data_IF_318185937418
#
_entry.id   IF_318185937418
#
_cell.length_a   1.000
_cell.length_b   1.000
_cell.length_c   1.000
_cell.angle_alpha   90.00
_cell.angle_beta   90.00
_cell.angle_gamma   90.00
#
_symmetry.space_group_name_H-M   'P 1'
#
loop_
_entity.id
_entity.type
_entity.pdbx_description
1 polymer ?
#
# COMPACT_ATOMS: atom_id res chain seq x y z
N UNK A 1 4.73 -17.14 -44.22
CA UNK A 1 5.21 -16.27 -43.10
C UNK A 1 3.84 -15.88 -42.45
N UNK A 2 3.49 -16.93 -41.31
CA UNK A 2 1.87 -16.11 -40.36
C UNK A 2 2.01 -17.09 -39.53
N UNK A 3 2.50 -16.34 -37.65
CA UNK A 3 2.40 -16.68 -37.12
C UNK A 3 3.51 -15.74 -36.13
N UNK A 4 3.42 -14.21 -36.48
CA UNK A 4 3.34 -13.52 -34.95
C UNK A 4 3.20 -12.19 -34.65
N UNK A 5 1.73 -12.49 -35.06
CA UNK A 5 0.57 -10.96 -34.67
C UNK A 5 0.28 -11.36 -34.08
N UNK A 6 -0.77 -11.97 -33.03
CA UNK A 6 -1.68 -12.46 -31.92
C UNK A 6 -1.00 -12.12 -30.71
N UNK A 7 0.35 -12.46 -30.73
CA UNK A 7 0.88 -12.57 -29.11
C UNK A 7 1.11 -11.08 -28.31
N UNK A 8 1.11 -10.30 -28.76
CA UNK A 8 1.02 -8.43 -27.95
C UNK A 8 -0.44 -8.51 -27.60
N UNK A 9 -1.65 -9.22 -28.27
CA UNK A 9 -2.59 -8.75 -27.49
C UNK A 9 -3.53 -9.45 -26.04
N UNK A 10 -2.95 -10.56 -25.89
CA UNK A 10 -3.21 -10.80 -24.72
C UNK A 10 -2.50 -10.39 -23.39
N UNK A 11 -1.08 -9.80 -23.58
CA UNK A 11 -0.30 -9.02 -22.26
C UNK A 11 -1.31 -8.18 -21.49
N UNK A 12 -1.93 -7.77 -22.27
CA UNK A 12 -2.96 -6.39 -22.03
C UNK A 12 -3.57 -6.09 -21.13
N UNK A 13 -4.41 -7.64 -21.05
CA UNK A 13 -5.72 -7.99 -20.26
C UNK A 13 -5.14 -8.18 -18.77
N UNK A 14 -3.83 -8.79 -18.74
CA UNK A 14 -3.55 -9.29 -18.09
C UNK A 14 -2.93 -8.99 -16.29
N UNK A 15 -2.70 -7.32 -16.90
CA UNK A 15 -2.69 -6.36 -15.88
C UNK A 15 -3.94 -5.33 -15.74
N UNK A 16 -5.14 -5.80 -15.73
CA UNK A 16 -6.10 -5.13 -15.14
C UNK A 16 -6.65 -5.96 -13.68
N UNK A 17 -5.85 -7.12 -14.10
CA UNK A 17 -6.06 -7.60 -12.17
C UNK A 17 -4.75 -7.69 -11.19
N UNK A 18 -3.91 -7.32 -11.66
CA UNK A 18 -2.80 -7.36 -10.15
C UNK A 18 -3.48 -6.31 -9.66
N UNK A 19 -4.65 -6.28 -8.83
CA UNK A 19 -5.19 -5.89 -7.98
C UNK A 19 -4.08 -5.57 -7.14
N UNK A 20 -3.33 -4.25 -7.19
CA UNK A 20 -3.05 -3.22 -6.83
C UNK A 20 -3.34 -3.13 -4.60
N UNK A 21 -3.11 -3.92 -4.14
CA UNK A 21 -3.95 -3.77 -2.94
C UNK A 21 -3.60 -2.53 -2.33
N UNK A 22 -4.71 -1.59 -2.50
CA UNK A 22 -4.03 -0.51 -1.47
C UNK A 22 -4.57 -0.09 -0.27
N UNK A 23 -3.46 0.80 0.30
CA UNK A 23 -3.73 0.66 1.95
C UNK A 23 -4.52 1.70 2.75
N UNK A 24 -4.59 1.66 3.63
CA UNK A 24 -6.01 1.95 4.51
C UNK A 24 -5.95 3.17 4.06
N UNK A 25 -5.41 4.35 3.48
CA UNK A 25 -5.60 5.59 3.37
C UNK A 25 -5.83 5.83 2.06
N UNK A 26 -6.04 5.00 0.41
CA UNK A 26 -6.38 5.18 -0.42
C UNK A 26 -7.56 5.83 -0.97
N UNK A 27 -8.54 5.82 -0.40
CA UNK A 27 -9.69 6.79 -0.48
C UNK A 27 -9.23 8.31 0.06
N UNK A 28 -8.37 8.35 0.77
CA UNK A 28 -7.82 9.79 1.53
C UNK A 28 -7.18 10.62 1.12
N UNK A 29 -6.31 10.12 0.07
CA UNK A 29 -5.28 10.60 -0.28
C UNK A 29 -5.79 11.69 -1.94
N UNK A 30 -5.19 12.62 -1.65
CA UNK A 30 -5.22 14.12 -2.27
C UNK A 30 -4.24 14.23 -3.37
N UNK A 31 -4.12 14.41 -4.54
CA UNK A 31 -3.08 14.37 -5.52
C UNK A 31 -3.22 15.70 -6.29
N UNK A 32 -2.02 16.77 -6.29
CA UNK A 32 -1.89 17.44 -7.32
C UNK A 32 -0.73 17.06 -8.49
N UNK A 33 -0.97 17.52 -9.68
CA UNK A 33 -0.85 16.45 -11.07
C UNK A 33 -0.70 17.79 -11.79
N UNK A 34 0.79 18.20 -12.06
CA UNK A 34 0.95 19.14 -13.20
C UNK A 34 1.86 18.31 -13.58
N UNK A 35 1.41 18.37 -14.74
CA UNK A 35 2.41 17.59 -15.79
C UNK A 35 2.96 16.51 -15.74
N UNK A 36 3.67 16.06 -15.42
CA UNK A 36 4.67 14.65 -15.04
C UNK A 36 5.07 14.79 -13.26
N UNK A 37 4.59 16.03 -12.47
CA UNK A 37 4.96 16.18 -11.24
C UNK A 37 3.69 15.72 -10.50
N UNK A 38 3.84 15.07 -9.51
CA UNK A 38 2.49 13.96 -8.87
C UNK A 38 2.92 14.37 -7.64
N UNK A 39 2.13 15.22 -6.55
CA UNK A 39 2.64 15.72 -5.00
C UNK A 39 1.23 14.84 -4.66
N UNK A 40 1.32 14.29 -3.89
CA UNK A 40 0.13 12.89 -2.52
C UNK A 40 0.14 14.15 -1.39
N UNK A 41 -0.97 14.04 -0.81
CA UNK A 41 -0.74 14.48 0.70
C UNK A 41 -2.47 14.18 1.11
N UNK A 42 -2.28 13.84 2.22
CA UNK A 42 -3.66 13.65 3.22
C UNK A 42 -4.84 15.20 3.52
N UNK A 43 -3.99 16.55 2.81
CA UNK A 43 -4.67 17.40 3.40
C UNK A 43 -5.24 17.82 2.01
N UNK A 44 -6.86 17.81 1.58
CA UNK A 44 -8.02 18.16 0.77
C UNK A 44 -7.65 19.45 -0.16
N UNK A 45 -7.09 20.26 0.79
CA UNK A 45 -6.53 21.83 0.03
C UNK A 45 -6.15 21.61 -1.09
N UNK A 46 -4.83 20.57 -0.99
CA UNK A 46 -4.06 20.40 -2.31
C UNK A 46 -4.08 19.68 -3.57
N UNK A 47 -5.73 19.35 -4.05
CA UNK A 47 -5.99 18.97 -4.99
C UNK A 47 -7.32 17.96 -5.03
N UNK A 48 -7.41 17.42 -5.93
CA UNK A 48 -8.44 16.67 -6.02
C UNK A 48 -8.40 14.69 -5.52
N UNK A 49 -9.16 14.34 -5.06
CA UNK A 49 -8.97 12.61 -5.07
C UNK A 49 -8.11 12.10 -5.83
N UNK A 50 -6.64 11.45 -5.34
CA UNK A 50 -6.30 10.57 -6.05
C UNK A 50 -6.90 9.16 -6.70
N UNK A 51 -7.82 8.63 -6.32
CA UNK A 51 -8.74 7.55 -6.69
C UNK A 51 -9.84 8.18 -7.54
N UNK A 52 -10.66 9.33 -7.45
CA UNK A 52 -11.39 9.91 -8.68
C UNK A 52 -10.34 10.26 -10.00
N UNK A 53 -8.90 10.81 -10.20
CA UNK A 53 -7.99 11.21 -10.93
C UNK A 53 -7.74 9.13 -11.68
N UNK A 54 -7.33 8.60 -10.96
CA UNK A 54 -7.80 7.57 -11.61
C UNK A 54 -8.82 6.70 -11.80
N UNK A 55 -9.40 6.88 -11.29
CA UNK A 55 -10.91 6.54 -12.00
C UNK A 55 -11.38 7.27 -13.68
N UNK A 56 -11.33 8.70 -13.77
CA UNK A 56 -11.11 9.54 -15.09
C UNK A 56 -10.16 8.92 -15.99
N UNK A 57 -8.96 8.49 -15.55
CA UNK A 57 -8.03 8.05 -16.55
C UNK A 57 -8.30 6.62 -17.24
N UNK A 58 -9.06 5.23 -16.53
CA UNK A 58 -9.44 4.50 -16.39
C UNK A 58 -10.52 4.30 -17.30
N UNK A 59 -11.46 5.16 -17.07
CA UNK A 59 -12.91 5.81 -18.25
C UNK A 59 -11.88 6.36 -19.46
N UNK A 60 -11.14 7.39 -19.64
CA UNK A 60 -10.91 7.31 -20.84
C UNK A 60 -10.13 6.85 -21.82
N UNK A 61 -9.83 5.45 -20.83
CA UNK A 61 -9.00 4.49 -21.83
C UNK A 61 -9.99 3.25 -22.03
N UNK A 62 -10.86 3.28 -21.42
CA UNK A 62 -12.04 2.53 -21.84
C UNK A 62 -12.52 2.94 -23.20
N UNK A 63 -12.88 4.22 -23.43
CA UNK A 63 -13.16 5.28 -24.57
C UNK A 63 -11.96 4.83 -25.70
N UNK A 64 -11.03 5.53 -25.43
CA UNK A 64 -9.85 5.06 -26.59
C UNK A 64 -9.87 3.79 -27.22
N UNK A 65 -9.74 2.82 -26.04
CA UNK A 65 -9.88 1.29 -26.64
C UNK A 65 -11.01 1.24 -27.50
N UNK A 66 -12.23 1.31 -27.52
CA UNK A 66 -13.07 1.38 -28.06
C UNK A 66 -12.76 2.02 -29.38
N UNK A 67 -12.49 3.03 -29.91
CA UNK A 67 -12.00 3.94 -30.89
C UNK A 67 -10.87 2.68 -31.46
N UNK A 68 -9.78 2.24 -31.23
CA UNK A 68 -8.98 1.43 -31.56
C UNK A 68 -9.62 0.31 -31.94
N UNK A 69 -10.86 -0.54 -31.44
CA UNK A 69 -11.43 -1.60 -32.27
C UNK A 69 -12.60 -1.22 -33.23
N UNK A 70 -12.80 -0.82 -33.19
CA UNK A 70 -13.99 0.82 -34.29
C UNK A 70 -13.03 0.56 -35.28
N UNK A 71 -11.93 1.54 -35.56
CA UNK A 71 -11.22 1.49 -36.41
C UNK A 71 -10.06 0.43 -36.87
N UNK A 72 -10.15 -0.67 -36.12
CA UNK A 72 -9.45 -1.99 -36.87
C UNK A 72 -10.62 -2.50 -37.00
N UNK A 73 -11.65 -2.70 -36.95
CA UNK A 73 -12.59 -2.51 -37.92
C UNK A 73 -12.98 -2.61 -39.21
N UNK A 74 -12.80 -0.75 -39.85
CA UNK A 74 -12.31 -0.49 -40.59
C UNK A 74 -11.48 -0.74 -41.87
N UNK A 75 -10.46 -0.76 -40.96
CA UNK A 75 -9.08 -1.56 -42.02
C UNK A 75 -9.00 -3.04 -42.22
N UNK A 76 -9.75 -3.64 -41.24
CA UNK A 76 -10.04 -4.94 -41.82
C UNK A 76 -11.28 -5.46 -43.06
N UNK A 77 -12.06 -4.37 -42.89
CA UNK A 77 -13.05 -4.32 -43.75
C UNK A 77 -12.29 -3.62 -45.43
N UNK A 78 -10.93 -3.78 -45.07
CA UNK A 78 -10.09 -2.88 -46.32
C UNK A 78 -10.61 -0.67 -46.83
N UNK A 79 -11.65 -0.50 -45.61
CA UNK A 79 -12.00 0.40 -45.89
C UNK A 79 -10.92 1.72 -45.93
N UNK A 80 -10.59 2.58 -46.61
CA UNK A 80 -9.53 3.92 -46.76
C UNK A 80 -8.32 3.64 -45.52
N UNK A 81 -7.58 1.88 -45.81
CA UNK A 81 -6.84 1.49 -44.80
C UNK A 81 -5.29 2.21 -44.75
N UNK A 82 -5.38 3.23 -45.75
CA UNK A 82 -4.38 3.92 -45.37
C UNK A 82 -4.72 5.45 -44.59
N UNK A 83 -5.41 6.10 -44.79
CA UNK A 83 -6.08 6.67 -43.73
C UNK A 83 -6.24 6.32 -42.04
N UNK A 84 -6.90 5.41 -41.98
CA UNK A 84 -7.21 4.80 -40.41
C UNK A 84 -6.03 4.00 -39.79
N UNK A 85 -5.20 3.86 -40.48
CA UNK A 85 -3.50 2.84 -39.90
C UNK A 85 -3.20 4.25 -39.31
N UNK A 86 -2.91 5.56 -39.34
CA UNK A 86 -2.21 6.39 -38.73
C UNK A 86 -3.10 6.69 -37.10
N UNK A 87 -4.04 7.03 -38.00
CA UNK A 87 -5.37 7.25 -36.95
C UNK A 87 -5.17 6.72 -35.66
N UNK A 88 -5.52 4.89 -36.10
CA UNK A 88 -4.89 3.90 -34.67
C UNK A 88 -4.20 4.06 -34.08
N UNK A 89 -2.13 4.17 -34.60
CA UNK A 89 -1.30 4.27 -34.38
C UNK A 89 -1.04 5.52 -33.53
N UNK A 90 -1.73 7.11 -33.61
CA UNK A 90 -2.34 7.69 -32.32
C UNK A 90 -2.88 7.37 -31.32
N UNK A 91 -3.74 6.98 -31.50
CA UNK A 91 -4.76 6.30 -30.38
C UNK A 91 -4.27 5.01 -29.60
N UNK A 92 -3.10 4.35 -30.23
CA UNK A 92 -2.85 3.55 -29.66
C UNK A 92 -1.15 4.38 -28.58
N UNK A 93 -0.58 5.26 -29.10
CA UNK A 93 -0.18 6.18 -28.28
C UNK A 93 -0.62 7.30 -27.16
N UNK A 94 -1.93 7.59 -27.28
CA UNK A 94 -2.79 8.14 -26.82
C UNK A 94 -3.03 7.16 -25.25
N UNK A 95 -3.06 5.59 -25.56
CA UNK A 95 -3.78 4.46 -24.35
C UNK A 95 -2.18 4.43 -23.71
N UNK A 96 -1.52 4.62 -24.26
CA UNK A 96 -0.01 4.37 -23.66
C UNK A 96 0.47 5.47 -22.88
N UNK A 97 0.24 6.54 -23.48
CA UNK A 97 0.33 7.56 -22.56
C UNK A 97 -0.63 7.89 -21.00
N UNK A 98 -1.96 7.68 -21.54
CA UNK A 98 -2.62 7.40 -20.18
C UNK A 98 -2.81 6.41 -19.28
N UNK A 99 -1.72 5.22 -19.51
CA UNK A 99 -1.68 4.00 -18.57
C UNK A 99 -0.30 4.69 -18.53
N UNK A 100 0.56 4.92 -18.74
CA UNK A 100 1.92 6.18 -17.84
C UNK A 100 1.32 6.36 -16.38
N UNK A 101 0.14 7.43 -17.25
CA UNK A 101 0.02 8.01 -15.84
C UNK A 101 -0.76 8.10 -14.98
N UNK A 102 -1.20 6.93 -15.40
CA UNK A 102 -2.34 6.15 -13.94
C UNK A 102 -1.57 5.43 -13.39
N UNK A 103 -0.38 4.53 -13.61
CA UNK A 103 0.87 3.99 -13.24
C UNK A 103 1.57 4.86 -12.78
N UNK A 104 1.86 6.04 -12.83
CA UNK A 104 2.74 6.74 -12.13
C UNK A 104 1.52 7.63 -11.14
N UNK A 105 1.01 7.96 -11.00
CA UNK A 105 -0.25 8.29 -10.02
C UNK A 105 -0.23 6.91 -8.56
N UNK A 106 -0.37 5.81 -9.14
CA UNK A 106 -0.66 4.80 -8.46
C UNK A 106 0.28 4.44 -7.74
N UNK A 107 2.07 4.59 -8.43
CA UNK A 107 3.12 4.60 -7.81
C UNK A 107 3.41 5.49 -6.84
N UNK A 108 2.85 6.60 -6.95
CA UNK A 108 3.01 7.71 -6.31
C UNK A 108 2.51 7.56 -4.54
N UNK A 109 1.20 7.23 -5.01
CA UNK A 109 0.41 7.13 -3.83
C UNK A 109 1.03 5.96 -2.80
N UNK A 110 1.43 4.45 -3.13
CA UNK A 110 1.96 3.80 -2.72
C UNK A 110 3.22 4.28 -2.08
N UNK A 111 3.96 5.03 -2.62
CA UNK A 111 5.07 5.11 -2.18
C UNK A 111 5.17 6.44 -1.00
N UNK A 112 3.81 7.34 -0.87
CA UNK A 112 3.50 8.09 0.10
C UNK A 112 2.98 7.43 1.55
N UNK A 113 2.47 6.61 1.16
CA UNK A 113 2.00 5.36 2.02
C UNK A 113 2.52 5.05 2.74
N UNK A 114 3.58 4.05 2.41
CA UNK A 114 5.18 3.76 2.80
C UNK A 114 5.46 4.48 3.55
N UNK A 115 6.07 5.77 2.67
CA UNK A 115 6.89 6.70 3.78
C UNK A 115 6.00 7.22 4.58
N UNK A 116 4.65 7.36 4.62
CA UNK A 116 3.81 7.63 5.84
C UNK A 116 3.75 6.61 7.08
N UNK A 117 3.31 5.16 6.87
CA UNK A 117 3.83 4.40 7.99
C UNK A 117 5.19 4.13 8.60
N UNK A 118 6.19 4.71 7.49
CA UNK A 118 7.81 4.58 8.10
C UNK A 118 7.46 5.54 8.98
N UNK A 119 7.02 6.98 8.83
CA UNK A 119 7.13 7.81 10.11
C UNK A 119 6.39 7.55 10.98
N UNK A 120 5.28 6.86 10.77
CA UNK A 120 4.07 6.85 12.17
C UNK A 120 5.22 5.55 12.66
N UNK A 121 5.92 4.59 12.60
CA UNK A 121 6.60 3.25 13.45
C UNK A 121 7.50 4.29 14.31
N UNK A 122 8.17 5.35 13.20
CA UNK A 122 9.75 5.99 14.02
C UNK A 122 8.97 6.57 14.86
N UNK A 123 8.01 7.34 14.73
CA UNK A 123 7.40 8.04 15.87
C UNK A 123 6.69 7.46 17.18
N UNK A 124 5.68 6.31 16.82
CA UNK A 124 5.43 5.50 17.90
C UNK A 124 6.41 4.56 18.69
N UNK A 125 7.73 4.05 17.66
CA UNK A 125 8.69 3.32 18.99
C UNK A 125 9.06 4.48 19.51
N UNK A 126 9.61 5.57 18.79
CA UNK A 126 10.48 6.56 19.77
C UNK A 126 9.51 6.80 21.27
N UNK A 127 7.88 7.26 20.91
CA UNK A 127 7.54 7.16 21.87
C UNK A 127 7.12 6.21 22.87
N UNK A 128 7.59 4.69 22.50
CA UNK A 128 7.39 3.57 23.67
C UNK A 128 9.10 3.14 24.23
N UNK A 129 10.08 3.69 23.75
CA UNK A 129 11.28 3.17 23.67
C UNK A 129 12.01 2.74 25.61
N UNK A 130 11.07 4.08 26.49
CA UNK A 130 11.23 3.84 27.59
C UNK A 130 10.80 3.20 27.98
N UNK A 131 9.39 2.77 27.94
CA UNK A 131 8.70 1.02 28.22
C UNK A 131 9.54 0.05 27.85
N UNK A 132 9.47 -0.30 26.41
CA UNK A 132 10.57 -1.51 25.99
C UNK A 132 11.40 -1.19 26.78
N UNK A 133 12.19 -0.76 27.19
CA UNK A 133 13.99 -1.25 27.85
C UNK A 133 13.64 -1.26 29.64
N UNK A 134 12.18 -1.03 29.91
CA UNK A 134 12.07 -1.01 31.11
C UNK A 134 11.00 -2.51 31.65
N UNK A 135 10.53 -2.90 30.45
CA UNK A 135 10.25 -4.39 30.26
C UNK A 135 10.99 -5.42 29.90
N UNK A 136 12.33 -5.30 29.36
CA UNK A 136 13.67 -6.04 29.09
C UNK A 136 14.26 -6.16 30.40
N UNK A 137 14.87 -5.09 31.44
CA UNK A 137 15.10 -5.12 32.10
C UNK A 137 14.92 -5.86 33.32
N UNK A 138 13.15 -5.84 33.65
CA UNK A 138 12.04 -6.62 34.43
C UNK A 138 12.39 -8.07 33.57
N UNK A 139 12.40 -8.26 32.79
CA UNK A 139 12.39 -9.79 31.95
C UNK A 139 13.72 -10.16 32.69
N UNK A 140 14.78 -9.85 32.31
CA UNK A 140 16.23 -10.06 32.60
C UNK A 140 16.52 -10.35 34.61
N UNK A 141 15.63 -9.34 35.40
CA UNK A 141 16.00 -9.39 36.70
C UNK A 141 14.77 -10.90 37.13
N UNK A 142 13.86 -11.14 36.48
CA UNK A 142 12.82 -12.11 37.19
C UNK A 142 13.82 -13.24 36.79
N UNK A 143 14.17 -13.45 35.44
CA UNK A 143 15.10 -14.35 34.62
C UNK A 143 15.66 -14.92 35.64
N UNK A 144 16.57 -14.14 36.03
CA UNK A 144 17.87 -14.22 37.08
C UNK A 144 17.49 -14.68 38.61
N UNK A 145 15.82 -14.33 39.24
CA UNK A 145 14.93 -14.78 40.14
C UNK A 145 14.23 -16.01 40.16
N UNK A 146 14.61 -16.82 38.96
CA UNK A 146 13.39 -17.63 38.83
C UNK A 146 13.98 -18.66 39.86
N UNK A 147 15.16 -18.49 40.47
CA UNK A 147 15.72 -20.12 41.36
C UNK A 147 15.34 -19.99 42.76
N UNK A 148 14.26 -19.07 43.31
CA UNK A 148 14.27 -18.96 44.91
C UNK A 148 12.56 -18.45 44.95
N UNK A 149 12.01 -19.49 45.36
CA UNK A 149 10.38 -20.08 46.22
C UNK A 149 9.45 -20.53 45.31
N UNK A 150 8.44 -21.22 45.69
CA UNK A 150 7.50 -22.25 45.19
C UNK A 150 5.89 -21.35 44.96
N UNK A 151 6.08 -20.40 46.17
CA UNK A 151 4.72 -19.49 46.39
C UNK A 151 4.60 -18.20 45.84
N UNK A 152 5.70 -17.74 44.88
CA UNK A 152 5.58 -16.86 44.41
C UNK A 152 5.40 -16.73 42.58
N UNK A 153 5.97 -18.38 42.33
CA UNK A 153 5.94 -18.65 41.15
C UNK A 153 4.82 -18.25 39.86
N UNK A 154 3.53 -18.66 39.87
CA UNK A 154 1.99 -18.02 39.24
C UNK A 154 2.52 -16.61 38.68
N UNK A 155 1.97 -15.72 39.69
CA UNK A 155 2.32 -14.54 39.79
C UNK A 155 3.70 -13.98 38.33
N UNK A 156 4.55 -14.37 38.98
CA UNK A 156 5.66 -13.82 38.60
C UNK A 156 5.80 -14.25 36.75
N UNK A 157 5.64 -15.51 36.77
CA UNK A 157 5.40 -16.11 35.59
C UNK A 157 4.61 -15.55 34.08
N UNK A 158 2.87 -15.17 35.07
CA UNK A 158 1.91 -14.40 34.37
C UNK A 158 2.61 -13.15 33.76
N UNK A 159 2.89 -12.10 34.80
CA UNK A 159 3.98 -10.89 34.64
C UNK A 159 5.29 -10.58 33.69
N UNK A 160 6.24 -11.70 33.75
CA UNK A 160 6.92 -12.40 32.56
C UNK A 160 6.25 -12.37 30.95
N UNK A 161 5.30 -13.38 31.13
CA UNK A 161 4.33 -13.75 29.68
C UNK A 161 3.79 -12.84 29.26
N UNK A 162 3.17 -11.36 29.62
CA UNK A 162 2.56 -10.61 29.32
C UNK A 162 3.98 -9.21 29.20
N UNK A 163 5.01 -9.45 29.46
CA UNK A 163 5.80 -8.49 29.49
C UNK A 163 6.85 -8.90 28.15
N UNK A 164 6.99 -10.37 27.90
CA UNK A 164 7.03 -11.03 26.68
C UNK A 164 6.35 -10.61 25.57
N UNK A 165 5.19 -11.11 25.94
CA UNK A 165 4.00 -10.63 24.49
C UNK A 165 4.15 -9.39 24.29
N UNK A 166 4.35 -8.17 25.18
CA UNK A 166 4.46 -6.82 25.01
C UNK A 166 5.50 -6.53 24.17
N UNK A 167 6.90 -7.13 24.61
CA UNK A 167 8.13 -6.62 23.26
C UNK A 167 7.93 -7.47 22.11
N UNK A 168 7.23 -8.60 22.15
CA UNK A 168 6.75 -9.24 20.90
C UNK A 168 6.02 -8.36 20.08
N UNK A 169 5.25 -7.88 20.74
CA UNK A 169 3.88 -6.38 19.95
C UNK A 169 5.25 -5.12 19.06
N UNK A 170 6.20 -4.95 20.04
CA UNK A 170 7.01 -4.05 19.58
C UNK A 170 7.89 -4.46 18.64
N UNK A 171 8.44 -5.26 18.67
CA UNK A 171 8.98 -5.93 17.42
C UNK A 171 7.90 -6.30 16.16
N UNK A 172 6.89 -6.65 16.44
CA UNK A 172 6.01 -6.75 15.34
C UNK A 172 5.61 -5.18 14.63
N UNK A 173 5.52 -4.17 15.30
CA UNK A 173 5.49 -2.86 14.96
C UNK A 173 6.57 -2.57 14.13
N UNK A 174 8.15 -2.99 14.22
CA UNK A 174 8.68 -2.82 13.91
C UNK A 174 8.85 -3.28 12.02
N UNK A 175 8.53 -4.82 11.86
CA UNK A 175 8.43 -5.34 11.07
C UNK A 175 6.79 -5.24 10.42
N UNK A 176 5.97 -4.32 10.76
CA UNK A 176 4.78 -4.34 9.99
C UNK A 176 4.88 -3.59 8.54
N UNK A 177 4.27 -4.39 7.49
CA UNK A 177 4.02 -3.54 5.57
C UNK A 177 2.91 -3.29 5.60
N UNK A 178 2.02 -2.88 6.22
CA UNK A 178 1.02 -2.68 6.11
C UNK A 178 0.17 -1.71 7.20
N UNK A 179 -0.10 -0.81 6.65
CA UNK A 179 -1.10 0.26 7.74
C UNK A 179 -2.43 -0.81 8.99
N UNK A 180 -3.34 -1.96 8.45
CA UNK A 180 -3.67 -2.82 9.21
C UNK A 180 -2.95 -3.57 9.74
N UNK A 181 -1.90 -3.83 9.46
CA UNK A 181 -1.15 -4.90 10.13
C UNK A 181 -0.18 -4.18 11.30
N UNK A 182 0.06 -2.87 11.16
CA UNK A 182 0.32 -1.98 12.47
C UNK A 182 -0.55 -1.76 13.00
N UNK A 183 -1.93 -1.28 12.31
CA UNK A 183 -2.81 -0.61 13.52
C UNK A 183 -3.32 -1.68 14.50
N UNK A 184 -3.03 -3.35 14.20
CA UNK A 184 -3.46 -4.02 14.51
C UNK A 184 -2.76 -3.98 15.94
N UNK A 185 -1.12 -4.63 15.66
CA UNK A 185 -0.46 -4.36 16.20
C UNK A 185 -0.59 -3.62 17.70
N UNK A 186 -0.60 -2.26 17.06
CA UNK A 186 -0.32 -0.92 18.23
C UNK A 186 -2.04 -1.78 18.86
N UNK A 187 -2.85 -2.00 18.59
CA UNK A 187 -3.99 -2.50 19.59
C UNK A 187 -3.81 -3.49 20.60
N UNK A 188 -2.58 -4.47 20.46
CA UNK A 188 -2.63 -5.38 20.87
C UNK A 188 -1.01 -5.01 21.87
N UNK A 189 -0.50 -4.40 21.87
CA UNK A 189 0.57 -3.75 21.85
C UNK A 189 0.06 -2.68 23.37
N UNK A 190 -1.32 -2.08 23.05
CA UNK A 190 -2.08 -1.37 24.38
C UNK A 190 -2.86 -2.19 25.02
N UNK A 191 -3.68 -3.09 24.46
CA UNK A 191 -4.14 -4.33 25.36
C UNK A 191 -2.89 -5.03 26.40
N UNK A 192 -1.81 -5.63 25.94
CA UNK A 192 -0.69 -5.76 27.25
C UNK A 192 -0.24 -4.97 28.05
N UNK A 193 -0.20 -3.57 27.46
CA UNK A 193 -0.03 -2.26 28.28
C UNK A 193 -0.49 -2.40 29.24
N UNK A 194 -1.68 -2.31 29.43
CA UNK A 194 -3.02 -2.04 30.23
C UNK A 194 -2.95 -2.71 31.40
N UNK A 195 -2.73 -4.44 30.51
CA UNK A 195 -2.77 -5.63 31.62
C UNK A 195 -1.60 -5.67 32.27
N UNK A 196 -0.53 -4.77 31.92
CA UNK A 196 0.75 -4.74 33.24
C UNK A 196 0.71 -3.63 33.96
N UNK A 197 -0.04 -2.83 33.79
CA UNK A 197 -0.60 -1.38 34.51
C UNK A 197 -1.62 -1.69 35.44
N UNK A 198 -1.98 -2.96 35.56
CA UNK A 198 -3.77 -3.24 36.00
C UNK A 198 -4.85 -2.66 36.13
N UNK A 199 -5.14 -2.35 34.89
CA UNK A 199 -6.31 -1.63 34.15
C UNK A 199 -6.73 -2.06 32.85
#
# INVERSE_FOLDING_TARGET
MHSRKKLFILGFLVLTTMGVSFGYYEDDLYCHIEDNNIKISLNKHDGGKCTEYVKYLEQKMKVVYKDILTIQGYINKRQDAGYWRPIKEEKMRLLNNLQKRRLNILINMRTFENNLLAKFKELFLAKIQTQKEKLEKAIITIDALSGTSESSKAGIEKYSQLAKDTLNTIRGIENAKTFTRFNKIVKDYLYFTKQLEGK
#
